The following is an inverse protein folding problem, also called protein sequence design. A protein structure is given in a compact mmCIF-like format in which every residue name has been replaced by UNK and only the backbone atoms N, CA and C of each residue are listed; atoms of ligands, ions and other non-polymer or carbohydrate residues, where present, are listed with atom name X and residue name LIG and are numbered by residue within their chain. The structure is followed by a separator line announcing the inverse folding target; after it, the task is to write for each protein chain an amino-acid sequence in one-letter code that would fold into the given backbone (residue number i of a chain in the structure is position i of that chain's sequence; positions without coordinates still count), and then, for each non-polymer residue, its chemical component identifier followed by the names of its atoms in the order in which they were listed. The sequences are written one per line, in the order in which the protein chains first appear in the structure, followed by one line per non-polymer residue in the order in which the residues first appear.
data_IF_301180516766
#
_entry.id   IF_301180516766
#
_cell.length_a   1.000
_cell.length_b   1.000
_cell.length_c   1.000
_cell.angle_alpha   90.00
_cell.angle_beta   90.00
_cell.angle_gamma   90.00
#
_symmetry.space_group_name_H-M   'P 1'
#
loop_
_entity.id
_entity.type
_entity.pdbx_description
1 polymer ?
#
# COMPACT_ATOMS: atom_id res chain seq x y z
N UNK A 1 46.41 11.56 38.11
CA UNK A 1 45.40 11.83 36.93
C UNK A 1 44.39 11.22 37.34
N UNK A 2 43.39 12.02 37.27
CA UNK A 2 41.93 11.61 37.34
C UNK A 2 41.75 12.05 35.29
N UNK A 3 40.66 10.74 34.88
CA UNK A 3 40.47 10.73 33.18
C UNK A 3 40.07 9.28 33.23
N UNK A 4 39.25 9.14 32.90
CA UNK A 4 37.60 9.45 32.40
C UNK A 4 37.06 8.55 31.51
N UNK A 5 36.08 7.37 32.43
CA UNK A 5 35.90 6.49 31.44
C UNK A 5 33.94 6.92 30.74
N UNK A 6 34.61 6.81 29.30
CA UNK A 6 33.51 7.67 28.22
C UNK A 6 32.65 6.14 27.87
N UNK A 7 31.37 6.67 29.13
CA UNK A 7 30.48 5.85 28.78
C UNK A 7 29.98 5.73 27.54
N UNK A 8 29.93 5.14 26.14
CA UNK A 8 29.41 5.46 25.09
C UNK A 8 27.75 4.79 25.02
N UNK A 9 26.71 5.54 25.70
CA UNK A 9 25.54 5.13 25.69
C UNK A 9 24.83 5.91 24.71
N UNK A 10 25.49 4.96 23.36
CA UNK A 10 24.47 5.45 22.46
C UNK A 10 24.20 3.82 21.67
N UNK A 11 22.99 3.21 21.55
CA UNK A 11 22.21 2.42 20.99
C UNK A 11 21.20 1.86 21.20
N UNK A 12 20.47 2.20 22.10
CA UNK A 12 19.36 1.40 22.65
C UNK A 12 18.10 2.06 22.22
N UNK A 13 17.84 3.26 21.42
CA UNK A 13 16.80 3.98 20.78
C UNK A 13 16.60 3.53 19.52
N UNK A 14 17.48 2.83 18.72
CA UNK A 14 17.58 2.40 17.08
C UNK A 14 16.55 1.54 16.76
N UNK A 15 16.89 0.27 17.48
CA UNK A 15 15.97 -0.91 17.92
C UNK A 15 14.28 -0.55 17.86
N UNK A 16 14.12 0.17 19.01
CA UNK A 16 12.63 0.23 19.10
C UNK A 16 11.83 0.88 17.90
N UNK A 17 12.49 1.73 16.90
CA UNK A 17 12.05 2.30 15.99
C UNK A 17 11.69 1.56 14.73
N UNK A 18 12.89 0.76 14.69
CA UNK A 18 12.72 -0.26 13.54
C UNK A 18 11.46 -1.66 13.53
N UNK A 19 11.84 -1.80 14.88
CA UNK A 19 10.57 -2.75 14.96
C UNK A 19 9.09 -2.42 14.86
N UNK A 20 8.81 -1.30 15.63
CA UNK A 20 7.56 -0.67 15.54
C UNK A 20 7.16 -0.41 14.14
N UNK A 21 8.30 0.27 13.01
CA UNK A 21 8.02 0.12 12.33
C UNK A 21 7.85 -0.76 10.88
N UNK A 22 8.79 -2.06 11.17
CA UNK A 22 7.93 -3.04 10.53
C UNK A 22 6.94 -3.41 10.62
N UNK A 23 6.55 -3.38 12.49
CA UNK A 23 4.99 -3.60 12.86
C UNK A 23 3.73 -2.72 11.82
N UNK A 24 3.96 -1.53 11.53
CA UNK A 24 2.92 -1.14 11.25
C UNK A 24 3.47 -1.63 9.34
N UNK A 25 4.68 -1.18 8.88
CA UNK A 25 4.31 -1.69 7.19
C UNK A 25 3.20 -2.92 6.92
N UNK A 26 3.88 -3.61 8.49
CA UNK A 26 3.48 -5.57 8.23
C UNK A 26 1.54 -5.31 8.24
N UNK A 27 1.01 -4.63 8.90
CA UNK A 27 -0.36 -4.14 9.24
C UNK A 27 -0.97 -3.09 7.95
N UNK A 28 -0.73 -2.67 7.40
CA UNK A 28 -1.27 -1.55 6.54
C UNK A 28 -0.42 -2.66 5.22
N UNK A 29 0.07 -3.31 4.56
CA UNK A 29 0.74 -3.49 3.59
C UNK A 29 0.18 -4.90 3.15
N UNK A 30 -0.53 -5.85 4.79
CA UNK A 30 -1.30 -7.04 4.05
C UNK A 30 -2.51 -6.83 3.74
N UNK A 31 -3.50 -5.89 4.33
CA UNK A 31 -5.49 -5.23 3.91
C UNK A 31 -5.22 -4.84 2.39
N UNK A 32 -4.41 -4.06 2.04
CA UNK A 32 -3.78 -3.39 0.80
C UNK A 32 -3.08 -4.17 0.13
N UNK A 33 -2.69 -5.58 0.34
CA UNK A 33 -1.96 -6.34 -0.78
C UNK A 33 -3.60 -7.03 -1.63
N UNK A 34 -4.02 -7.92 -0.36
CA UNK A 34 -5.01 -8.58 -0.38
C UNK A 34 -5.95 -7.56 -1.38
N UNK A 35 -6.85 -6.53 -1.26
CA UNK A 35 -7.34 -5.96 -2.04
C UNK A 35 -6.93 -5.66 -3.38
N UNK A 36 -5.89 -5.51 -3.13
CA UNK A 36 -5.18 -5.28 -4.54
C UNK A 36 -4.95 -6.60 -5.80
N UNK A 37 -4.98 -7.75 -5.10
CA UNK A 37 -5.37 -8.75 -5.37
C UNK A 37 -6.70 -9.40 -5.74
N UNK A 38 -7.73 -9.38 -5.17
CA UNK A 38 -9.24 -9.36 -5.30
C UNK A 38 -9.34 -8.62 -6.56
N UNK A 39 -9.18 -7.14 -6.17
CA UNK A 39 -9.47 -6.14 -7.51
C UNK A 39 -9.12 -6.48 -9.05
N UNK A 40 -7.85 -6.91 -9.22
CA UNK A 40 -7.39 -7.81 -10.45
C UNK A 40 -7.81 -8.82 -10.63
N UNK A 41 -7.98 -9.72 -9.86
CA UNK A 41 -8.34 -11.06 -10.31
C UNK A 41 -9.86 -10.75 -10.65
N UNK A 42 -10.79 -9.90 -9.87
CA UNK A 42 -12.53 -9.51 -10.28
C UNK A 42 -12.57 -8.80 -11.34
N UNK A 43 -11.31 -7.93 -11.84
CA UNK A 43 -11.27 -7.22 -13.23
C UNK A 43 -10.83 -7.96 -14.28
N UNK A 44 -10.02 -9.20 -14.02
CA UNK A 44 -9.10 -9.42 -15.13
C UNK A 44 -10.52 -10.94 -15.80
N UNK A 45 -11.61 -11.30 -14.63
CA UNK A 45 -12.42 -12.02 -15.08
C UNK A 45 -13.51 -11.06 -15.91
N UNK A 46 -14.12 -9.77 -15.10
CA UNK A 46 -14.87 -9.09 -16.17
C UNK A 46 -14.29 -8.78 -17.83
N UNK A 47 -12.60 -8.47 -17.34
CA UNK A 47 -12.29 -8.09 -19.03
C UNK A 47 -12.81 -9.28 -19.89
N UNK A 48 -12.46 -10.45 -19.46
CA UNK A 48 -12.02 -11.32 -20.05
C UNK A 48 -13.55 -12.19 -21.04
N UNK A 49 -14.89 -12.37 -19.93
CA UNK A 49 -15.95 -12.52 -19.92
C UNK A 49 -16.90 -11.24 -20.70
N UNK A 50 -16.74 -10.10 -20.57
CA UNK A 50 -17.42 -8.74 -20.56
C UNK A 50 -18.37 -8.39 -19.53
N UNK A 51 -18.64 -9.52 -18.70
CA UNK A 51 -19.63 -9.42 -17.62
C UNK A 51 -18.74 -8.51 -16.26
N UNK A 52 -19.82 -7.12 -15.86
CA UNK A 52 -19.42 -6.12 -14.88
C UNK A 52 -20.16 -6.67 -13.60
N UNK A 53 -21.07 -7.72 -13.71
CA UNK A 53 -22.17 -8.05 -12.29
C UNK A 53 -21.43 -8.13 -11.43
N UNK A 54 -20.62 -9.18 -11.24
CA UNK A 54 -19.67 -9.64 -10.24
C UNK A 54 -18.71 -8.00 -9.70
N UNK A 55 -18.20 -7.56 -10.78
CA UNK A 55 -17.61 -6.21 -9.96
C UNK A 55 -18.94 -5.29 -9.31
N UNK A 56 -19.93 -5.06 -9.68
CA UNK A 56 -20.58 -3.96 -8.69
C UNK A 56 -20.94 -4.90 -7.04
N UNK A 57 -21.18 -5.92 -6.88
CA UNK A 57 -21.38 -6.96 -5.93
C UNK A 57 -20.08 -6.34 -4.79
N UNK A 58 -18.92 -6.37 -5.92
CA UNK A 58 -17.57 -6.22 -4.51
C UNK A 58 -17.60 -4.55 -4.01
N UNK A 59 -18.41 -3.84 -5.05
CA UNK A 59 -18.46 -2.67 -4.90
C UNK A 59 -18.50 -1.17 -3.78
N UNK A 60 -19.34 -1.81 -2.95
CA UNK A 60 -19.76 -1.45 -1.38
C UNK A 60 -18.56 -1.49 -0.54
N UNK A 61 -18.15 -2.88 -0.59
CA UNK A 61 -17.21 -3.08 0.36
C UNK A 61 -15.27 -2.54 -0.26
N UNK A 62 -15.19 -2.61 -1.22
CA UNK A 62 -13.96 -1.69 -1.62
C UNK A 62 -14.08 -0.50 -2.38
N UNK A 63 -15.01 0.45 -1.74
CA UNK A 63 -15.32 1.65 -1.55
C UNK A 63 -15.04 2.40 -0.38
N UNK A 64 -15.41 1.19 0.99
CA UNK A 64 -15.59 1.35 2.42
C UNK A 64 -13.77 0.97 2.34
N UNK A 65 -13.30 0.09 1.70
CA UNK A 65 -11.35 -0.14 1.93
C UNK A 65 -10.80 0.65 1.42
N UNK A 66 -11.22 1.09 0.93
CA UNK A 66 -10.40 2.78 0.13
C UNK A 66 -10.62 3.73 0.87
N UNK A 67 -11.80 4.39 0.90
CA UNK A 67 -12.18 4.92 2.55
C UNK A 67 -11.27 5.16 3.40
N UNK A 68 -10.73 3.56 4.38
CA UNK A 68 -10.12 3.17 5.09
C UNK A 68 -8.54 3.28 5.28
N UNK A 69 -8.50 3.24 4.26
CA UNK A 69 -6.96 3.63 3.50
C UNK A 69 -6.60 5.26 3.51
N UNK A 70 -7.07 6.08 2.57
CA UNK A 70 -6.89 7.14 2.28
C UNK A 70 -6.14 8.00 4.19
N UNK A 71 -7.34 8.17 5.24
CA UNK A 71 -7.05 9.22 6.02
C UNK A 71 -5.60 8.06 6.91
N UNK A 72 -5.42 6.93 6.99
CA UNK A 72 -4.20 5.52 7.19
C UNK A 72 -3.40 6.26 6.83
N UNK A 73 -2.73 6.35 5.59
CA UNK A 73 -1.97 7.02 5.22
C UNK A 73 -1.37 8.35 5.21
N UNK A 74 -2.09 9.29 5.13
CA UNK A 74 -2.22 10.59 5.15
C UNK A 74 -1.78 11.18 6.94
N UNK A 75 -1.93 10.25 7.89
CA UNK A 75 -1.47 9.65 9.02
C UNK A 75 -0.13 9.35 9.76
N UNK A 76 0.46 8.32 8.95
CA UNK A 76 1.20 7.55 8.80
C UNK A 76 2.23 8.70 8.28
N UNK A 77 2.00 8.35 7.00
CA UNK A 77 3.16 10.46 6.06
C UNK A 77 3.61 11.23 7.08
N UNK A 78 2.11 11.59 7.62
CA UNK A 78 3.04 12.58 8.29
C UNK A 78 3.62 12.47 9.61
N UNK A 79 3.23 10.86 10.31
CA UNK A 79 4.18 11.04 11.73
C UNK A 79 5.58 10.37 11.08
N UNK A 80 5.74 10.50 9.91
CA UNK A 80 7.11 10.18 9.51
C UNK A 80 8.22 10.67 8.72
N UNK A 81 7.56 11.95 8.91
CA UNK A 81 8.46 13.65 8.88
C UNK A 81 8.74 13.82 10.03
N UNK A 82 8.36 13.50 10.67
CA UNK A 82 9.13 13.55 12.21
C UNK A 82 10.07 12.42 13.02
N UNK A 83 11.50 12.89 13.51
CA UNK A 83 12.74 12.68 12.78
C UNK A 83 12.94 11.44 12.77
N UNK A 84 13.45 10.76 11.71
CA UNK A 84 13.93 9.86 11.79
C UNK A 84 15.34 9.64 11.11
N UNK A 85 16.07 8.82 11.59
CA UNK A 85 17.90 9.26 10.82
C UNK A 85 17.49 8.52 9.63
N UNK A 86 18.56 9.21 8.87
CA UNK A 86 18.39 9.17 7.63
C UNK A 86 18.48 7.92 6.35
N UNK A 87 18.55 7.13 7.07
CA UNK A 87 18.86 5.53 6.53
C UNK A 87 17.47 5.05 6.81
N UNK A 88 16.91 4.80 7.68
CA UNK A 88 15.71 4.11 7.76
C UNK A 88 14.59 5.06 7.01
N UNK A 89 14.77 6.50 7.19
CA UNK A 89 13.72 7.51 6.47
C UNK A 89 13.98 7.03 5.22
N UNK A 90 15.12 7.06 4.13
CA UNK A 90 14.98 6.85 2.47
C UNK A 90 14.23 5.62 2.28
N UNK A 91 14.20 3.91 2.81
CA UNK A 91 13.52 3.22 2.11
C UNK A 91 12.43 2.73 2.93
N UNK A 92 11.91 3.73 4.01
CA UNK A 92 10.58 4.01 4.54
C UNK A 92 9.76 4.99 3.86
N UNK A 93 9.91 5.90 2.67
CA UNK A 93 9.77 6.72 2.50
C UNK A 93 9.56 6.12 1.17
N UNK A 94 10.79 5.28 0.26
CA UNK A 94 10.43 4.55 -1.20
C UNK A 94 9.20 3.82 -0.96
N UNK A 95 8.82 3.04 0.66
CA UNK A 95 7.60 1.94 0.66
C UNK A 95 6.61 2.88 0.98
N UNK A 96 5.96 4.05 1.37
CA UNK A 96 5.40 4.98 1.96
C UNK A 96 5.00 5.48 0.12
N UNK A 97 5.74 5.88 -0.74
CA UNK A 97 5.42 6.17 -1.67
C UNK A 97 4.85 5.12 -2.79
N UNK A 98 5.57 4.15 -2.87
CA UNK A 98 4.80 3.15 -3.55
C UNK A 98 3.23 2.76 -2.96
N UNK A 99 3.18 2.49 -1.52
CA UNK A 99 1.73 1.56 -1.07
C UNK A 99 0.83 3.50 -1.27
N UNK A 100 1.48 4.58 -1.88
CA UNK A 100 0.65 5.48 -1.46
C UNK A 100 0.07 5.64 -3.46
N UNK A 101 1.10 5.61 -4.44
CA UNK A 101 0.51 5.31 -5.37
C UNK A 101 -0.54 4.20 -6.03
N UNK A 102 -0.10 2.96 -5.25
CA UNK A 102 -1.09 1.58 -4.85
C UNK A 102 -2.47 2.22 -4.62
N UNK A 103 -2.70 2.60 -3.73
CA UNK A 103 -3.86 3.18 -2.90
C UNK A 103 -5.32 4.12 -3.99
N UNK A 104 -3.59 5.39 -4.87
CA UNK A 104 -4.23 6.04 -5.70
C UNK A 104 -4.70 5.22 -7.12
N UNK A 105 -4.27 4.12 -7.15
CA UNK A 105 -4.79 3.48 -8.82
C UNK A 105 -5.79 2.55 -8.35
N UNK A 106 -5.99 2.20 -7.04
CA UNK A 106 -7.40 1.69 -6.36
C UNK A 106 -8.44 2.24 -6.48
N UNK A 107 -8.24 3.45 -5.95
CA UNK A 107 -9.06 4.59 -6.24
C UNK A 107 -9.61 5.18 -7.63
N UNK A 108 -9.02 5.32 -8.10
CA UNK A 108 -9.12 5.23 -9.63
C UNK A 108 -9.68 4.09 -10.07
N UNK A 109 -9.36 3.17 -10.07
CA UNK A 109 -9.91 1.80 -10.46
C UNK A 109 -11.39 1.56 -9.93
N UNK A 110 -11.19 1.53 -8.39
CA UNK A 110 -12.84 1.70 -7.62
C UNK A 110 -13.76 2.05 -8.46
N UNK A 111 -13.24 3.66 -8.19
CA UNK A 111 -14.31 4.72 -9.16
C UNK A 111 -14.86 4.44 -10.68
N UNK A 112 -13.93 4.42 -11.39
CA UNK A 112 -14.16 3.92 -12.41
C UNK A 112 -15.02 2.31 -12.81
N UNK A 113 -14.83 1.72 -11.68
CA UNK A 113 -15.92 0.19 -11.63
C UNK A 113 -17.47 0.70 -11.34
N UNK A 114 -17.19 1.23 -9.67
CA UNK A 114 -18.22 1.45 -9.40
C UNK A 114 -19.40 2.87 -9.53
N UNK A 115 -18.76 3.25 -10.42
CA UNK A 115 -19.72 4.67 -10.91
C UNK A 115 -20.96 4.14 -10.96
N UNK A 116 -21.90 5.35 -11.49
CA UNK A 116 -22.94 4.86 -11.53
C UNK A 116 -23.79 4.18 -13.08
N UNK A 117 -22.99 4.28 -14.04
CA UNK A 117 -22.48 3.41 -15.56
C UNK A 117 -22.31 2.49 -15.47
N UNK A 118 -22.67 1.44 -15.84
CA UNK A 118 -22.12 0.23 -16.02
C UNK A 118 -20.76 0.31 -17.14
N UNK A 119 -19.72 0.10 -16.62
CA UNK A 119 -18.49 -0.06 -17.38
C UNK A 119 -18.66 -0.44 -18.67
N UNK A 120 -18.13 0.02 -19.85
CA UNK A 120 -18.01 -0.45 -21.22
C UNK A 120 -16.76 -1.87 -21.06
N UNK A 121 -16.33 -2.19 -22.29
CA UNK A 121 -15.36 -3.00 -22.08
C UNK A 121 -14.25 -2.51 -22.25
N UNK A 122 -13.92 -1.51 -23.17
CA UNK A 122 -12.80 -0.36 -22.95
C UNK A 122 -12.19 -0.38 -21.56
N UNK A 123 -13.36 0.64 -20.82
CA UNK A 123 -13.12 0.94 -19.90
C UNK A 123 -12.73 0.03 -18.22
N UNK A 124 -13.34 -1.36 -18.78
CA UNK A 124 -12.68 -2.25 -18.17
C UNK A 124 -11.26 -2.69 -18.52
N UNK A 125 -10.94 -2.78 -19.69
CA UNK A 125 -9.57 -3.12 -20.24
C UNK A 125 -8.84 -2.04 -19.34
N UNK A 126 -8.97 -0.57 -19.83
CA UNK A 126 -8.08 0.23 -19.03
C UNK A 126 -7.92 0.36 -17.79
N UNK A 127 -9.29 0.00 -16.86
CA UNK A 127 -9.21 -0.20 -15.00
C UNK A 127 -8.43 -1.60 -15.25
N UNK A 128 -8.50 -2.69 -15.77
CA UNK A 128 -7.55 -4.33 -15.58
C UNK A 128 -6.14 -3.44 -15.64
N UNK A 129 -5.71 -2.86 -17.14
CA UNK A 129 -4.13 -2.24 -17.09
C UNK A 129 -3.51 -1.44 -16.07
N UNK A 130 -4.67 -0.68 -15.29
CA UNK A 130 -3.78 0.12 -13.94
C UNK A 130 -3.85 -0.67 -12.95
N UNK A 131 -5.17 -1.96 -12.54
CA UNK A 131 -4.76 -2.81 -11.83
C UNK A 131 -3.62 -3.67 -12.13
N UNK A 132 -3.71 -4.08 -12.91
CA UNK A 132 -2.00 -5.25 -13.02
C UNK A 132 -1.17 -4.52 -12.35
N UNK A 133 -0.84 -3.24 -13.03
CA UNK A 133 0.26 -2.18 -12.89
C UNK A 133 0.34 -2.19 -11.09
N UNK A 134 -0.50 -1.76 -10.36
CA UNK A 134 -0.99 -2.26 -9.37
C UNK A 134 -0.17 -3.13 -8.52
N UNK A 135 -1.08 -4.62 -9.13
CA UNK A 135 -0.66 -5.72 -9.02
C UNK A 135 1.10 -6.05 -8.97
N UNK A 136 1.59 -5.65 -10.22
CA UNK A 136 3.14 -6.23 -10.28
C UNK A 136 4.04 -4.97 -9.29
N UNK A 137 3.60 -3.95 -9.05
CA UNK A 137 4.31 -2.68 -8.10
C UNK A 137 3.98 -3.84 -6.60
N UNK A 138 2.74 -4.37 -6.01
CA UNK A 138 2.64 -4.76 -4.78
C UNK A 138 3.17 -6.12 -4.62
N UNK A 139 3.58 -6.91 -5.77
CA UNK A 139 4.62 -8.59 -5.49
C UNK A 139 5.68 -7.34 -5.51
N UNK A 140 6.71 -6.71 -6.35
CA UNK A 140 7.54 -6.19 -6.06
C UNK A 140 7.89 -5.77 -4.64
N UNK A 141 6.88 -5.30 -3.83
CA UNK A 141 6.90 -4.42 -2.40
C UNK A 141 6.77 -6.00 -1.30
N UNK A 142 5.78 -6.31 -1.78
CA UNK A 142 5.81 -8.17 -0.97
C UNK A 142 7.43 -8.92 -0.94
N UNK A 143 8.46 -8.64 -2.18
CA UNK A 143 9.56 -9.42 -2.48
C UNK A 143 10.61 -8.39 -1.43
N UNK A 144 10.46 -6.99 -1.74
CA UNK A 144 11.67 -6.16 -0.47
C UNK A 144 11.22 -6.72 0.54
N UNK A 145 9.87 -6.61 1.18
CA UNK A 145 9.91 -6.80 2.88
C UNK A 145 10.05 -7.83 3.50
N UNK A 146 10.44 -9.04 2.03
CA UNK A 146 11.37 -10.45 2.43
C UNK A 146 12.43 -10.59 2.69
N UNK A 147 13.21 -9.83 2.09
CA UNK A 147 14.88 -9.72 1.78
C UNK A 147 15.44 -8.53 2.73
N UNK A 148 14.41 -8.04 3.88
CA UNK A 148 15.02 -7.50 4.97
C UNK A 148 14.64 -8.28 5.91
N UNK A 149 14.37 -9.36 6.35
CA UNK A 149 14.70 -10.83 7.43
C UNK A 149 16.20 -10.98 7.82
#
# INVERSE_FOLDING_TARGET
MVLGAVLVLGGAGAQSNDAAMNAKIARLSGPLSALVVEVHQKLYAAATTGDAAPLRQSCAAWTADVKTFDPLFTAEYTAFLTPLNWATATRTYEWLTNVTHLAMDLKVVVGAVCGTNAPTRAELLSAYAVASNASALNRQMALQLQTTK
#
